data_IF_596954348062
#
_entry.id   IF_596954348062
#
_cell.length_a   1.000
_cell.length_b   1.000
_cell.length_c   1.000
_cell.angle_alpha   90.00
_cell.angle_beta   90.00
_cell.angle_gamma   90.00
#
_symmetry.space_group_name_H-M   'P 1'
#
loop_
_entity.id
_entity.type
_entity.pdbx_description
1 polymer ?
#
# COMPACT_ATOMS: atom_id res chain seq x y z
N UNK A 1 25.10 -8.73 -20.72
CA UNK A 1 24.53 -7.24 -20.15
C UNK A 1 24.14 -7.74 -18.92
N UNK A 2 24.10 -6.98 -17.67
CA UNK A 2 23.73 -7.50 -16.42
C UNK A 2 22.53 -8.08 -16.15
N UNK A 3 22.62 -9.10 -16.37
CA UNK A 3 20.61 -9.96 -16.14
C UNK A 3 20.46 -10.13 -14.24
N UNK A 4 19.71 -8.87 -13.63
CA UNK A 4 19.55 -8.32 -12.63
C UNK A 4 18.50 -10.20 -12.12
N UNK A 5 19.53 -10.88 -11.92
CA UNK A 5 18.48 -12.17 -11.56
C UNK A 5 17.94 -12.16 -10.01
N UNK A 6 16.72 -12.86 -9.71
CA UNK A 6 16.34 -13.13 -8.72
C UNK A 6 17.28 -12.92 -7.14
N UNK A 7 18.67 -13.95 -7.56
CA UNK A 7 19.60 -13.76 -6.59
C UNK A 7 20.07 -11.88 -6.21
N UNK A 8 20.59 -11.13 -7.36
CA UNK A 8 21.22 -9.97 -7.38
C UNK A 8 19.72 -8.97 -6.53
N UNK A 9 18.35 -9.23 -6.76
CA UNK A 9 17.84 -8.40 -6.09
C UNK A 9 17.67 -8.96 -4.33
N UNK A 10 18.07 -9.95 -4.24
CA UNK A 10 18.25 -10.35 -2.43
C UNK A 10 19.42 -9.42 -2.25
N UNK A 11 20.72 -9.82 -2.82
CA UNK A 11 21.57 -9.08 -2.36
C UNK A 11 20.92 -7.56 -2.39
N UNK A 12 20.69 -6.79 -3.06
CA UNK A 12 20.60 -5.24 -2.99
C UNK A 12 19.42 -5.13 -1.81
N UNK A 13 18.56 -6.33 -1.81
CA UNK A 13 17.10 -5.91 -0.75
C UNK A 13 18.31 -6.16 0.57
N UNK A 14 18.81 -7.36 0.70
CA UNK A 14 19.95 -6.93 2.04
C UNK A 14 20.38 -5.90 2.30
N UNK A 15 21.20 -5.40 1.55
CA UNK A 15 22.19 -3.89 1.62
C UNK A 15 20.89 -2.73 1.98
N UNK A 16 19.78 -2.89 1.44
CA UNK A 16 18.59 -1.50 1.66
C UNK A 16 18.37 -1.93 3.48
N UNK A 17 18.14 -3.12 3.55
CA UNK A 17 17.94 -3.29 4.63
C UNK A 17 18.95 -3.47 6.28
N UNK A 18 20.12 -3.06 5.70
CA UNK A 18 21.10 -2.56 6.26
C UNK A 18 20.93 -1.36 6.89
N UNK A 19 20.97 -0.37 5.48
CA UNK A 19 20.86 1.43 5.83
C UNK A 19 19.64 1.60 6.31
N UNK A 20 18.51 0.83 6.06
CA UNK A 20 17.18 1.44 7.09
C UNK A 20 16.58 0.92 7.43
N UNK A 21 16.94 -0.58 8.06
CA UNK A 21 16.56 -1.46 9.17
C UNK A 21 15.45 -2.42 8.71
N UNK A 22 15.39 -3.58 9.22
CA UNK A 22 14.08 -4.28 8.51
C UNK A 22 12.44 -4.14 8.89
N UNK A 23 12.64 -2.80 9.93
CA UNK A 23 11.34 -2.62 10.38
C UNK A 23 11.06 -1.52 9.69
N UNK A 24 11.82 -0.61 8.61
CA UNK A 24 11.61 0.60 8.10
C UNK A 24 10.74 0.38 6.67
N UNK A 25 10.92 -0.99 6.14
CA UNK A 25 10.60 -1.13 4.61
C UNK A 25 9.48 -1.95 4.78
N UNK A 26 8.48 -2.40 6.04
CA UNK A 26 7.22 -3.27 6.40
C UNK A 26 6.46 -2.24 6.60
N UNK A 27 7.04 -1.10 7.18
CA UNK A 27 6.23 0.57 7.45
C UNK A 27 5.93 1.83 6.86
N UNK A 28 6.91 1.75 5.58
CA UNK A 28 6.85 2.49 4.28
C UNK A 28 5.80 1.82 3.57
N UNK A 29 5.98 0.44 3.38
CA UNK A 29 5.09 -0.71 2.33
C UNK A 29 3.85 -0.55 2.77
N UNK A 30 3.43 -0.65 3.87
CA UNK A 30 1.97 -0.59 4.89
C UNK A 30 1.45 1.25 4.11
N UNK A 31 2.41 2.11 4.38
CA UNK A 31 1.76 3.41 4.15
C UNK A 31 1.69 3.55 2.82
N UNK A 32 2.31 3.13 1.64
CA UNK A 32 2.16 3.16 0.33
C UNK A 32 1.26 2.04 0.06
N UNK A 33 1.04 1.07 0.68
CA UNK A 33 0.11 0.25 -0.04
C UNK A 33 -1.29 1.10 0.21
N UNK A 34 -1.05 1.22 1.70
CA UNK A 34 -2.92 2.20 1.85
C UNK A 34 -3.12 3.53 1.15
N UNK A 35 -2.15 3.91 0.39
CA UNK A 35 -2.05 5.18 -0.88
C UNK A 35 -2.59 4.58 -1.77
N UNK A 36 -2.08 3.33 -1.93
CA UNK A 36 -2.01 3.18 -3.94
C UNK A 36 -3.36 2.44 -3.75
N UNK A 37 -3.89 1.72 -2.78
CA UNK A 37 -4.98 1.01 -2.23
C UNK A 37 -6.11 1.85 -2.65
N UNK A 38 -6.41 3.35 -1.35
CA UNK A 38 -6.91 4.21 -1.56
C UNK A 38 -7.10 4.95 -3.01
N UNK A 39 -6.21 5.44 -3.96
CA UNK A 39 -5.43 5.83 -5.09
C UNK A 39 -6.17 5.63 -5.84
N UNK A 40 -6.27 3.56 -6.55
CA UNK A 40 -6.78 2.54 -6.63
C UNK A 40 -8.49 2.82 -6.64
N UNK A 41 -8.67 3.41 -5.43
CA UNK A 41 -10.32 3.15 -5.47
C UNK A 41 -10.86 4.19 -5.88
N UNK A 42 -10.42 5.41 -5.50
CA UNK A 42 -10.54 7.07 -6.39
C UNK A 42 -10.55 7.02 -7.91
N UNK A 43 -9.41 6.17 -8.14
CA UNK A 43 -9.21 5.70 -10.09
C UNK A 43 -10.44 5.26 -10.60
N UNK A 44 -10.67 3.96 -9.77
CA UNK A 44 -11.72 2.87 -10.31
C UNK A 44 -13.09 3.44 -9.89
N UNK A 45 -13.18 3.64 -8.60
CA UNK A 45 -15.03 4.08 -8.33
C UNK A 45 -15.01 5.58 -8.59
N UNK A 46 -14.38 6.30 -9.20
CA UNK A 46 -14.65 7.79 -9.88
C UNK A 46 -15.62 8.41 -9.17
N UNK A 47 -15.38 9.22 -7.73
CA UNK A 47 -15.92 10.12 -7.32
C UNK A 47 -17.66 9.92 -7.31
N UNK A 48 -18.32 8.92 -7.02
CA UNK A 48 -19.58 8.46 -6.52
C UNK A 48 -19.59 7.00 -5.78
N UNK A 49 -19.59 7.21 -4.53
CA UNK A 49 -20.12 7.20 -3.87
C UNK A 49 -20.06 8.07 -2.34
N UNK A 50 -22.11 8.05 -2.67
CA UNK A 50 -22.78 9.01 -2.19
C UNK A 50 -23.01 8.18 -0.55
N UNK A 51 -23.18 9.26 0.40
CA UNK A 51 -22.79 9.20 2.03
C UNK A 51 -23.17 8.11 1.75
N UNK A 52 -23.01 6.94 2.93
CA UNK A 52 -24.18 6.51 4.01
C UNK A 52 -25.10 6.89 4.88
N UNK A 53 -26.01 6.92 3.97
CA UNK A 53 -27.22 7.62 4.82
C UNK A 53 -27.01 6.08 5.62
N UNK A 54 -26.87 6.43 6.75
CA UNK A 54 -27.13 6.58 8.25
C UNK A 54 -28.89 5.84 8.63
N UNK A 55 -28.98 4.79 8.05
CA UNK A 55 -30.67 4.32 8.23
C UNK A 55 -29.92 3.17 9.67
N UNK A 56 -29.64 3.99 10.99
CA UNK A 56 -29.64 3.48 12.58
C UNK A 56 -31.64 4.14 12.49
N UNK A 57 -32.18 3.36 12.85
CA UNK A 57 -33.90 3.32 13.05
C UNK A 57 -33.90 3.95 14.78
N UNK A 58 -35.05 5.03 14.79
CA UNK A 58 -35.59 4.65 15.88
C UNK A 58 -37.02 4.75 15.11
N UNK A 59 -37.44 3.66 15.36
CA UNK A 59 -38.69 3.28 15.44
C UNK A 59 -39.41 3.15 16.50
N UNK A 60 -40.23 3.37 17.31
CA UNK A 60 -40.37 3.68 18.54
C UNK A 60 -40.33 4.11 19.36
#
# INVERSE_FOLDING_TARGET
>A
MPNLGPMELVIILVVVIMIFGVGKLPEVGGALGKAIREFRRATSEGIIKEPVEDKEGRKE
#
